data_IF_711168273697
#
_entry.id   IF_711168273697
#
_cell.length_a   1.000
_cell.length_b   1.000
_cell.length_c   1.000
_cell.angle_alpha   90.00
_cell.angle_beta   90.00
_cell.angle_gamma   90.00
#
_symmetry.space_group_name_H-M   'P 1'
#
loop_
_entity.id
_entity.type
_entity.pdbx_description
1 polymer ?
#
# COMPACT_ATOMS: atom_id res chain seq x y z
N UNK A 1 41.90 -3.07 -30.86
CA UNK A 1 41.57 -4.15 -30.63
C UNK A 1 40.81 -4.05 -29.18
N UNK A 2 41.84 -3.81 -28.16
CA UNK A 2 41.55 -3.43 -26.74
C UNK A 2 40.03 -2.66 -26.02
N UNK A 3 40.40 -1.58 -27.25
CA UNK A 3 38.80 -0.08 -26.45
C UNK A 3 37.69 -0.65 -26.63
N UNK A 4 37.27 -1.50 -27.50
CA UNK A 4 35.89 -1.77 -27.63
C UNK A 4 35.33 -2.58 -26.45
N UNK A 5 36.04 -3.38 -25.56
CA UNK A 5 35.69 -3.85 -24.38
C UNK A 5 35.37 -3.14 -23.43
N UNK A 6 36.17 -2.19 -23.02
CA UNK A 6 36.31 -1.54 -21.84
C UNK A 6 34.71 -0.62 -21.82
N UNK A 7 34.18 0.29 -23.37
CA UNK A 7 33.20 0.30 -23.57
C UNK A 7 31.71 -0.50 -23.16
N UNK A 8 31.90 -1.28 -23.55
CA UNK A 8 30.83 -2.28 -23.01
C UNK A 8 30.27 -2.70 -21.46
N UNK A 9 31.67 -2.80 -21.17
CA UNK A 9 31.97 -3.07 -19.07
C UNK A 9 31.04 -1.73 -18.58
N UNK A 10 31.44 -0.18 -19.40
CA UNK A 10 31.34 0.94 -18.93
C UNK A 10 29.59 1.02 -18.98
N UNK A 11 29.07 0.40 -19.81
CA UNK A 11 27.55 0.56 -20.42
C UNK A 11 26.61 -0.07 -19.24
N UNK A 12 27.00 -1.59 -18.93
CA UNK A 12 26.83 -2.29 -18.00
C UNK A 12 26.59 -1.92 -16.34
N UNK A 13 28.12 -1.23 -16.22
CA UNK A 13 27.52 -0.34 -14.99
C UNK A 13 26.56 0.73 -14.71
N UNK A 14 26.39 1.50 -16.26
CA UNK A 14 25.81 2.42 -16.10
C UNK A 14 24.03 2.11 -15.83
N UNK A 15 23.96 1.06 -16.77
CA UNK A 15 22.29 0.34 -16.39
C UNK A 15 22.14 -0.09 -15.41
N UNK A 16 23.72 -0.71 -14.42
CA UNK A 16 23.22 -1.13 -13.27
C UNK A 16 23.24 -0.12 -12.09
N UNK A 17 23.39 1.01 -12.22
CA UNK A 17 23.43 2.39 -11.76
C UNK A 17 22.09 3.06 -11.92
N UNK A 18 21.45 3.38 -12.88
CA UNK A 18 20.20 3.49 -12.84
C UNK A 18 18.71 2.17 -12.44
N UNK A 19 19.84 1.04 -12.72
CA UNK A 19 18.64 0.04 -11.86
C UNK A 19 18.60 0.36 -10.54
N UNK A 20 19.71 0.66 -10.03
CA UNK A 20 20.06 0.53 -8.80
C UNK A 20 19.19 1.95 -8.43
N UNK A 21 19.10 2.92 -8.61
CA UNK A 21 18.01 4.18 -8.82
C UNK A 21 16.84 4.10 -8.96
N UNK A 22 16.52 3.32 -9.79
CA UNK A 22 14.63 2.53 -10.25
C UNK A 22 14.60 1.54 -9.12
N UNK A 23 15.30 1.01 -8.59
CA UNK A 23 14.73 -0.04 -7.47
C UNK A 23 14.76 0.94 -6.05
N UNK A 24 15.77 1.71 -5.91
CA UNK A 24 15.27 2.82 -5.09
C UNK A 24 14.04 3.67 -4.95
N UNK A 25 13.53 3.72 -6.00
CA UNK A 25 12.04 3.85 -6.08
C UNK A 25 10.81 3.12 -6.84
N UNK A 26 11.09 1.65 -5.60
CA UNK A 26 10.34 0.95 -5.31
C UNK A 26 10.03 0.95 -3.89
N UNK A 27 9.27 2.03 -3.21
CA UNK A 27 9.29 1.85 -1.68
C UNK A 27 8.50 3.28 -1.00
N UNK A 28 7.72 3.19 -0.34
CA UNK A 28 7.29 4.39 0.70
C UNK A 28 8.10 5.15 1.33
N UNK A 29 8.83 6.20 0.72
CA UNK A 29 9.77 6.78 1.43
C UNK A 29 9.50 8.16 1.23
N UNK A 30 9.86 9.33 2.68
CA UNK A 30 9.52 10.34 2.90
C UNK A 30 10.85 10.95 3.29
N UNK A 31 10.79 12.47 3.33
CA UNK A 31 12.06 13.64 3.22
C UNK A 31 11.35 14.09 4.15
N UNK A 32 12.28 14.03 5.62
CA UNK A 32 11.89 14.93 6.98
C UNK A 32 12.51 16.27 6.48
N UNK A 33 11.64 17.15 6.78
CA UNK A 33 11.66 18.87 6.53
C UNK A 33 11.69 19.06 8.00
N UNK A 34 12.59 19.79 7.92
CA UNK A 34 12.49 21.13 8.80
C UNK A 34 12.42 20.33 10.79
N UNK A 35 13.11 19.53 10.61
CA UNK A 35 13.52 18.54 11.85
C UNK A 35 12.15 18.46 12.18
N UNK A 36 11.40 18.04 11.29
CA UNK A 36 9.73 17.58 12.07
C UNK A 36 9.38 16.07 11.43
N UNK A 37 9.97 14.93 12.52
CA UNK A 37 10.21 13.69 12.29
C UNK A 37 9.06 13.12 12.36
N UNK A 38 8.11 13.38 12.96
CA UNK A 38 6.48 12.73 14.05
C UNK A 38 5.51 13.43 12.38
N UNK A 39 5.52 14.71 12.19
CA UNK A 39 4.97 14.88 10.59
C UNK A 39 5.57 13.66 9.42
N UNK A 40 7.08 13.69 9.29
CA UNK A 40 6.82 12.65 8.23
C UNK A 40 6.86 10.93 8.89
N UNK A 41 6.80 10.92 9.96
CA UNK A 41 6.31 9.50 10.17
C UNK A 41 4.64 9.22 9.90
N UNK A 42 4.23 10.28 10.72
CA UNK A 42 2.55 9.90 10.52
C UNK A 42 2.16 10.29 8.53
N UNK A 43 3.14 10.85 8.22
CA UNK A 43 2.94 11.15 6.39
C UNK A 43 3.33 9.55 5.50
N UNK A 44 4.65 8.77 6.32
CA UNK A 44 4.73 7.70 5.89
C UNK A 44 3.70 6.61 6.42
N UNK A 45 3.06 6.78 7.67
CA UNK A 45 1.85 5.55 7.89
C UNK A 45 0.87 6.34 7.04
N UNK A 46 0.23 7.38 6.93
CA UNK A 46 -0.58 7.57 5.72
C UNK A 46 -0.36 6.93 4.45
N UNK A 47 0.61 7.49 4.22
CA UNK A 47 0.66 6.78 2.56
C UNK A 47 1.11 4.89 3.07
N UNK A 48 1.56 3.69 3.57
CA UNK A 48 1.69 2.69 3.88
C UNK A 48 -0.08 2.31 3.79
N UNK A 49 -0.76 2.67 4.91
CA UNK A 49 -2.21 2.56 5.05
C UNK A 49 -2.70 2.57 3.19
N UNK A 50 -2.74 3.56 3.16
CA UNK A 50 -3.51 4.25 1.76
C UNK A 50 -2.49 2.81 0.58
N UNK A 51 -1.78 2.46 0.69
CA UNK A 51 -1.33 1.64 -0.18
C UNK A 51 -1.57 0.21 -0.08
N UNK A 52 -1.76 0.05 0.93
CA UNK A 52 -2.32 -1.41 1.27
C UNK A 52 -1.41 -2.19 2.14
N UNK A 53 -0.14 -2.05 1.88
CA UNK A 53 1.08 -3.02 2.66
C UNK A 53 1.25 -3.05 3.73
N UNK A 54 0.28 -1.80 4.84
CA UNK A 54 0.01 -2.23 6.02
C UNK A 54 -0.78 -3.71 6.40
N UNK A 55 -2.21 -3.53 5.40
CA UNK A 55 -2.61 -4.69 5.76
C UNK A 55 -2.38 -5.94 4.94
N UNK A 56 -1.42 -6.42 4.37
CA UNK A 56 -0.57 -6.79 3.66
C UNK A 56 0.24 -7.72 4.50
N UNK A 57 1.04 -6.93 5.63
CA UNK A 57 1.89 -7.46 6.47
C UNK A 57 1.28 -7.79 7.83
N UNK A 58 -0.06 -6.59 7.71
CA UNK A 58 -0.90 -7.68 9.27
C UNK A 58 -1.56 -8.88 9.08
N UNK A 59 -1.99 -8.96 7.78
CA UNK A 59 -2.33 -10.45 7.53
C UNK A 59 -1.69 -11.37 6.73
N UNK A 60 -0.40 -11.43 6.99
CA UNK A 60 0.67 -12.45 6.58
C UNK A 60 -0.09 -13.33 7.26
N UNK A 61 -0.30 -14.47 6.11
CA UNK A 61 -0.67 -15.77 6.98
C UNK A 61 0.86 -17.02 7.61
N UNK A 62 0.77 -17.18 8.46
CA UNK A 62 1.92 -17.50 9.53
C UNK A 62 1.72 -19.50 8.84
N UNK A 63 0.39 -19.50 8.94
CA UNK A 63 -0.13 -20.91 8.70
C UNK A 63 -0.65 -21.04 7.39
N UNK A 64 -0.50 -22.84 6.81
CA UNK A 64 -1.49 -22.87 5.73
C UNK A 64 -3.05 -22.85 6.21
N UNK A 65 -3.83 -22.04 4.87
CA UNK A 65 -5.35 -22.46 5.14
C UNK A 65 -5.41 -22.95 3.94
N UNK A 66 -6.40 -24.04 3.89
CA UNK A 66 -6.94 -24.85 2.82
C UNK A 66 -7.52 -24.32 1.57
N UNK A 67 -7.88 -24.13 0.24
CA UNK A 67 -8.55 -23.53 -0.29
C UNK A 67 -9.97 -23.85 -0.13
N UNK A 68 -10.88 -24.59 0.34
CA UNK A 68 -11.95 -24.69 1.22
C UNK A 68 -12.16 -23.52 1.98
N UNK A 69 -11.53 -23.59 2.90
CA UNK A 69 -11.26 -22.60 4.42
C UNK A 69 -11.17 -21.39 3.45
N UNK A 70 -10.06 -20.68 2.84
CA UNK A 70 -9.81 -19.47 1.68
C UNK A 70 -11.40 -18.96 1.36
N UNK A 71 -11.96 -19.72 0.67
CA UNK A 71 -13.34 -19.41 0.10
C UNK A 71 -14.38 -18.95 0.76
N UNK A 72 -14.26 -19.68 1.57
CA UNK A 72 -15.61 -19.70 3.42
C UNK A 72 -14.95 -17.94 3.75
N UNK A 73 -13.44 -17.79 4.24
CA UNK A 73 -13.10 -16.56 4.81
C UNK A 73 -13.00 -15.33 3.72
N UNK A 74 -12.96 -15.47 2.37
CA UNK A 74 -13.45 -14.63 1.26
C UNK A 74 -15.41 -14.13 1.51
N UNK A 75 -15.53 -15.21 1.45
CA UNK A 75 -17.28 -15.04 1.49
C UNK A 75 -18.06 -14.17 2.87
N UNK A 76 -17.63 -14.81 4.00
CA UNK A 76 -17.70 -13.68 5.15
C UNK A 76 -16.87 -12.13 5.04
N UNK A 77 -15.77 -12.11 4.40
CA UNK A 77 -14.76 -10.79 4.27
C UNK A 77 -16.02 -9.87 3.58
N UNK A 78 -16.87 -10.45 2.47
CA UNK A 78 -17.81 -9.71 1.41
C UNK A 78 -18.72 -9.51 1.98
N UNK A 79 -18.87 -10.33 2.71
CA UNK A 79 -20.57 -9.87 3.24
C UNK A 79 -20.55 -9.14 5.01
N UNK A 80 -19.25 -9.03 5.28
CA UNK A 80 -18.70 -7.87 6.36
C UNK A 80 -18.99 -6.76 5.64
N UNK A 81 -18.38 -6.23 4.70
CA UNK A 81 -18.31 -5.50 3.80
C UNK A 81 -19.43 -5.06 3.47
N UNK A 82 -20.10 -5.81 3.19
CA UNK A 82 -21.65 -5.02 2.19
C UNK A 82 -22.59 -4.63 3.79
N UNK A 83 -22.54 -5.47 4.35
CA UNK A 83 -23.03 -4.88 5.60
C UNK A 83 -22.83 -3.74 6.43
N UNK A 84 -21.62 -2.97 6.59
CA UNK A 84 -20.62 -2.22 6.85
C UNK A 84 -21.12 -1.12 5.97
N UNK A 85 -21.32 -1.34 4.84
CA UNK A 85 -21.77 -0.23 3.68
C UNK A 85 -23.22 0.19 4.13
N UNK A 86 -23.95 -0.71 4.11
CA UNK A 86 -25.20 -0.32 3.91
C UNK A 86 -25.92 0.36 5.12
N UNK A 87 -25.10 -0.31 6.19
CA UNK A 87 -25.30 0.92 7.31
C UNK A 87 -24.49 2.01 7.09
N UNK A 88 -23.83 2.35 6.63
CA UNK A 88 -23.12 3.73 6.74
C UNK A 88 -24.21 4.15 5.76
N UNK A 89 -24.79 4.02 4.61
CA UNK A 89 -25.91 4.02 3.80
C UNK A 89 -26.90 4.87 4.75
N UNK A 90 -27.20 3.97 5.40
CA UNK A 90 -28.70 3.77 6.52
C UNK A 90 -28.13 5.29 7.06
N UNK A 91 -26.87 5.08 8.30
CA UNK A 91 -26.91 6.34 8.82
C UNK A 91 -26.62 7.43 8.31
N UNK A 92 -26.01 8.23 6.89
CA UNK A 92 -25.75 9.01 6.36
C UNK A 92 -27.09 9.36 5.76
N UNK A 93 -28.36 8.56 5.67
CA UNK A 93 -30.00 9.01 5.55
C UNK A 93 -30.18 9.82 6.49
N UNK A 94 -30.24 8.79 7.78
CA UNK A 94 -30.99 9.34 8.83
C UNK A 94 -30.08 10.79 9.13
N UNK A 95 -28.78 10.84 9.05
CA UNK A 95 -28.08 12.09 9.18
C UNK A 95 -28.73 13.32 8.22
N UNK A 96 -28.81 12.96 6.82
CA UNK A 96 -29.61 14.14 6.32
C UNK A 96 -30.59 14.53 6.77
N UNK A 97 -31.59 13.12 6.58
CA UNK A 97 -33.07 13.45 7.22
C UNK A 97 -33.36 14.53 8.71
N UNK A 98 -32.20 14.41 9.74
CA UNK A 98 -32.09 15.39 10.91
C UNK A 98 -31.56 16.53 10.49
N UNK A 99 -30.65 16.75 9.87
CA UNK A 99 -29.99 18.10 9.28
C UNK A 99 -30.80 18.75 8.58
N UNK A 100 -31.92 18.46 7.52
CA UNK A 100 -32.74 19.21 6.88
C UNK A 100 -34.29 19.25 7.77
N UNK A 101 -34.81 18.61 8.87
CA UNK A 101 -35.42 19.04 9.95
C UNK A 101 -36.40 18.66 9.41
N UNK A 102 -36.40 17.33 8.50
CA UNK A 102 -37.85 16.03 8.48
C UNK A 102 -37.36 15.21 9.07
#
# INVERSE_FOLDING_TARGET
MAQAAAKRGASLFALNALNSQLQQWRGIRVKVLKNNLDQALALMQRKMQSSGIERLIKNEQIRHIKNSEKRVLAKKNLERKIRSRDLARKLKAILVQKVRGL
#
